data_IF_584099371906
#
_entry.id   IF_584099371906
#
_cell.length_a   1.000
_cell.length_b   1.000
_cell.length_c   1.000
_cell.angle_alpha   90.00
_cell.angle_beta   90.00
_cell.angle_gamma   90.00
#
_symmetry.space_group_name_H-M   'P 1'
#
loop_
_entity.id
_entity.type
_entity.pdbx_description
1 polymer ?
#
# COMPACT_ATOMS: atom_id res chain seq x y z
N UNK A 1 -2.73 25.93 -29.48
CA UNK A 1 -2.37 23.88 -29.05
C UNK A 1 -1.96 23.54 -28.05
N UNK A 2 -1.17 24.41 -26.74
CA UNK A 2 -0.30 23.41 -25.62
C UNK A 2 -1.53 22.61 -24.69
N UNK A 3 -2.76 23.11 -24.76
CA UNK A 3 -3.05 22.06 -23.83
C UNK A 3 -3.84 20.73 -23.71
N UNK A 4 -3.57 20.01 -25.03
CA UNK A 4 -4.24 19.02 -25.72
C UNK A 4 -2.69 18.21 -25.23
N UNK A 5 -1.50 18.59 -25.48
CA UNK A 5 -0.54 17.51 -24.92
C UNK A 5 -0.11 17.35 -23.42
N UNK A 6 -0.38 18.33 -22.86
CA UNK A 6 -0.38 18.36 -21.20
C UNK A 6 -1.24 17.17 -20.63
N UNK A 7 -2.48 17.69 -20.77
CA UNK A 7 -3.40 15.95 -20.81
C UNK A 7 -3.03 15.00 -21.01
N UNK A 8 -2.66 14.80 -22.47
CA UNK A 8 -2.47 13.62 -22.91
C UNK A 8 -0.86 12.82 -22.08
N UNK A 9 -0.02 14.00 -21.79
CA UNK A 9 1.39 13.47 -21.01
C UNK A 9 0.62 13.15 -19.19
N UNK A 10 -0.18 13.63 -18.92
CA UNK A 10 -1.07 13.51 -17.40
C UNK A 10 -1.63 12.01 -17.45
N UNK A 11 -2.54 12.08 -18.49
CA UNK A 11 -3.02 10.36 -18.53
C UNK A 11 -1.49 9.49 -18.55
N UNK A 12 -1.20 9.83 -19.59
CA UNK A 12 0.32 8.72 -20.25
C UNK A 12 1.05 8.29 -18.57
N UNK A 13 1.43 9.57 -18.14
CA UNK A 13 1.59 9.80 -16.89
C UNK A 13 1.34 8.95 -15.73
N UNK A 14 -0.25 8.93 -15.62
CA UNK A 14 -1.37 8.16 -14.66
C UNK A 14 -1.25 6.63 -15.19
N UNK A 15 -1.37 6.49 -16.60
CA UNK A 15 -1.29 4.78 -16.98
C UNK A 15 0.13 4.16 -16.21
N UNK A 16 1.33 4.89 -17.05
CA UNK A 16 2.33 4.62 -16.23
C UNK A 16 2.78 4.00 -14.76
N UNK A 17 2.15 5.29 -14.28
CA UNK A 17 2.03 4.79 -12.54
C UNK A 17 0.99 3.41 -12.37
N UNK A 18 -0.23 3.11 -12.70
CA UNK A 18 -0.62 2.18 -12.40
C UNK A 18 -0.23 0.47 -12.83
N UNK A 19 0.28 1.01 -14.21
CA UNK A 19 1.09 0.04 -15.02
C UNK A 19 2.47 -0.61 -13.79
N UNK A 20 2.94 0.38 -13.24
CA UNK A 20 4.19 0.20 -12.50
C UNK A 20 3.82 -0.48 -10.91
N UNK A 21 3.05 0.00 -10.78
CA UNK A 21 2.00 -0.45 -9.54
C UNK A 21 1.59 -2.17 -9.39
N UNK A 22 0.63 -2.52 -10.67
CA UNK A 22 0.31 -3.45 -11.20
C UNK A 22 1.82 -4.46 -11.57
N UNK A 23 2.78 -4.31 -11.75
CA UNK A 23 3.74 -4.79 -12.23
C UNK A 23 4.79 -5.23 -11.05
N UNK A 24 4.80 -3.68 -9.87
CA UNK A 24 5.18 -4.30 -8.50
C UNK A 24 4.68 -5.44 -8.05
N UNK A 25 3.00 -5.53 -7.88
CA UNK A 25 2.13 -5.90 -7.05
C UNK A 25 2.47 -7.64 -7.46
N UNK A 26 2.55 -7.81 -8.68
CA UNK A 26 2.96 -8.82 -9.68
C UNK A 26 4.30 -9.68 -9.44
N UNK A 27 5.13 -8.77 -9.72
CA UNK A 27 6.51 -9.55 -8.88
C UNK A 27 6.31 -9.89 -7.20
N UNK A 28 5.74 -8.96 -6.71
CA UNK A 28 5.82 -9.19 -5.14
C UNK A 28 5.44 -10.31 -4.85
N UNK A 29 3.73 -11.07 -5.56
CA UNK A 29 3.20 -11.89 -5.69
C UNK A 29 3.75 -13.58 -6.25
N UNK A 30 4.33 -13.07 -6.82
CA UNK A 30 5.63 -13.94 -7.57
C UNK A 30 6.75 -14.72 -6.59
N UNK A 31 7.26 -13.59 -6.12
CA UNK A 31 8.14 -13.56 -4.69
C UNK A 31 7.51 -14.78 -3.28
N UNK A 32 6.49 -14.06 -3.03
CA UNK A 32 6.26 -14.52 -1.91
C UNK A 32 5.81 -15.85 -2.36
N UNK A 33 5.19 -16.09 -3.15
CA UNK A 33 4.64 -17.41 -3.54
C UNK A 33 6.19 -18.93 -3.64
N UNK A 34 7.06 -18.08 -3.80
CA UNK A 34 8.55 -18.66 -3.97
C UNK A 34 9.09 -19.04 -2.68
N UNK A 35 8.72 -18.05 -1.95
CA UNK A 35 9.56 -17.94 -0.82
C UNK A 35 8.63 -18.90 0.36
N UNK A 36 7.36 -18.64 0.17
CA UNK A 36 6.67 -19.43 1.09
C UNK A 36 6.87 -21.10 0.68
N UNK A 37 6.76 -21.33 -0.46
CA UNK A 37 6.52 -23.34 -1.07
C UNK A 37 8.51 -23.13 -0.33
N UNK A 38 9.41 -22.39 -0.46
CA UNK A 38 10.95 -23.10 -0.09
C UNK A 38 10.83 -22.85 1.66
N UNK A 39 10.75 -21.56 2.06
CA UNK A 39 9.84 -21.67 3.96
C UNK A 39 9.53 -23.19 4.55
N UNK A 40 8.23 -23.60 3.31
CA UNK A 40 7.26 -24.58 3.72
C UNK A 40 8.20 -25.84 3.99
N UNK A 41 9.08 -25.85 2.63
CA UNK A 41 9.96 -27.26 2.27
C UNK A 41 11.02 -27.54 3.38
N UNK A 42 11.66 -26.04 3.35
CA UNK A 42 12.52 -26.26 4.83
C UNK A 42 12.27 -26.76 6.18
N UNK A 43 11.03 -25.95 6.71
CA UNK A 43 10.36 -26.44 7.61
C UNK A 43 10.36 -28.33 7.95
N UNK A 44 10.05 -28.67 6.89
CA UNK A 44 9.49 -29.91 6.43
C UNK A 44 10.80 -31.22 6.01
N UNK A 45 11.94 -30.34 6.04
CA UNK A 45 13.35 -31.28 5.72
C UNK A 45 13.81 -30.94 7.00
N UNK A 46 13.89 -29.88 7.65
CA UNK A 46 14.45 -29.37 8.76
C UNK A 46 13.88 -30.15 10.37
N UNK A 47 12.30 -30.80 9.78
CA UNK A 47 11.44 -30.71 10.96
C UNK A 47 10.94 -30.18 11.92
N UNK A 48 11.30 -28.62 11.61
CA UNK A 48 11.00 -27.26 12.35
C UNK A 48 9.29 -27.04 12.09
N UNK A 49 8.99 -26.32 13.21
CA UNK A 49 7.66 -25.85 12.76
C UNK A 49 7.71 -24.28 11.98
N UNK A 50 6.38 -24.86 10.78
CA UNK A 50 6.63 -23.70 10.11
C UNK A 50 5.53 -22.72 10.88
N UNK A 51 6.15 -21.50 10.54
CA UNK A 51 5.85 -20.12 11.18
C UNK A 51 5.61 -18.92 10.03
N UNK A 52 4.27 -18.70 10.08
CA UNK A 52 4.15 -17.43 9.62
C UNK A 52 3.54 -16.38 10.08
N UNK A 53 4.63 -14.88 9.44
CA UNK A 53 3.95 -13.64 10.21
C UNK A 53 3.43 -13.16 9.08
N UNK A 54 2.33 -12.24 8.83
CA UNK A 54 1.50 -11.68 8.16
C UNK A 54 0.90 -10.69 8.60
N UNK A 55 0.49 -9.89 7.76
CA UNK A 55 0.27 -8.19 8.44
C UNK A 55 -1.79 -8.58 9.22
N UNK A 56 -1.53 -7.77 10.11
CA UNK A 56 -3.10 -7.63 10.73
C UNK A 56 -4.54 -7.87 9.16
N UNK A 57 -5.62 -7.92 10.16
CA UNK A 57 -6.89 -8.21 9.05
C UNK A 57 -6.99 -6.51 8.39
N UNK A 58 -6.95 -6.31 7.18
CA UNK A 58 -7.35 -4.91 6.57
C UNK A 58 -9.03 -5.41 5.70
N UNK A 59 -10.14 -5.13 6.27
CA UNK A 59 -11.66 -5.22 5.62
C UNK A 59 -11.45 -6.25 4.61
N UNK A 60 -12.51 -6.21 3.82
CA UNK A 60 -12.65 -7.21 2.52
C UNK A 60 -11.75 -7.03 1.52
N UNK A 61 -11.07 -5.56 0.67
CA UNK A 61 -10.57 -5.17 -0.38
C UNK A 61 -9.39 -6.03 0.27
N UNK A 62 -8.35 -5.79 1.21
CA UNK A 62 -7.10 -6.46 1.94
C UNK A 62 -7.14 -7.78 2.00
N UNK A 63 -8.34 -8.28 2.12
CA UNK A 63 -8.96 -10.16 1.79
C UNK A 63 -8.60 -10.51 0.81
N UNK A 64 -9.52 -10.08 -0.23
CA UNK A 64 -9.32 -10.44 -1.91
C UNK A 64 -7.84 -10.29 -2.48
N UNK A 65 -7.35 -8.87 -2.03
CA UNK A 65 -5.76 -8.77 -2.29
C UNK A 65 -5.25 -9.81 -1.67
N UNK A 66 -5.11 -10.43 -0.64
CA UNK A 66 -4.34 -11.56 0.28
C UNK A 66 -4.47 -12.86 -0.83
N UNK A 67 -6.12 -13.10 -0.56
CA UNK A 67 -6.30 -14.73 -1.67
C UNK A 67 -5.27 -14.12 -3.13
N UNK A 68 -5.79 -13.45 -3.70
CA UNK A 68 -5.08 -13.33 -5.13
C UNK A 68 -3.54 -12.52 -4.71
N UNK A 69 -3.19 -12.54 -3.97
CA UNK A 69 -1.56 -12.48 -2.93
C UNK A 69 -0.99 -13.67 -2.54
N UNK A 70 -1.83 -14.66 -2.27
CA UNK A 70 -0.85 -15.61 -1.87
C UNK A 70 -1.11 -17.25 -3.19
N UNK A 71 -2.31 -16.90 -3.97
CA UNK A 71 -2.61 -17.53 -5.26
C UNK A 71 -3.68 -19.01 -4.29
N UNK A 72 -3.57 -19.79 -5.12
CA UNK A 72 -4.87 -21.39 -5.36
C UNK A 72 -4.35 -21.71 -3.78
N UNK A 73 -2.89 -21.54 -3.33
CA UNK A 73 -2.44 -21.97 -1.55
C UNK A 73 -3.45 -20.91 -1.08
N UNK A 74 -4.08 -20.05 -0.84
CA UNK A 74 -4.69 -19.58 0.63
C UNK A 74 -5.43 -20.18 1.11
N UNK A 75 -6.35 -20.79 0.94
CA UNK A 75 -7.28 -22.26 1.16
C UNK A 75 -6.38 -22.83 2.36
N UNK A 76 -5.21 -23.01 1.73
CA UNK A 76 -4.87 -24.47 2.56
C UNK A 76 -3.12 -23.42 3.48
N UNK A 77 -3.08 -22.37 3.57
CA UNK A 77 -2.10 -21.67 4.58
C UNK A 77 -3.42 -20.88 5.51
N UNK A 78 -4.57 -20.73 5.55
CA UNK A 78 -5.65 -20.42 6.25
C UNK A 78 -6.46 -21.46 6.77
N UNK A 79 -6.80 -22.86 6.15
CA UNK A 79 -7.33 -24.19 6.06
C UNK A 79 -6.43 -25.27 6.80
N UNK A 80 -5.25 -25.33 6.65
CA UNK A 80 -4.29 -25.71 7.86
C UNK A 80 -4.61 -25.42 8.95
N UNK A 81 -5.50 -25.91 9.86
CA UNK A 81 -5.69 -24.88 11.27
C UNK A 81 -4.19 -25.33 12.29
N UNK A 82 -3.29 -25.97 11.88
CA UNK A 82 -1.67 -26.14 12.53
C UNK A 82 -0.64 -25.22 12.32
N UNK A 83 -0.90 -24.43 11.24
CA UNK A 83 0.13 -23.16 11.26
C UNK A 83 -0.07 -21.83 12.18
N UNK A 84 1.28 -21.67 12.93
CA UNK A 84 0.71 -20.62 13.77
C UNK A 84 0.73 -19.36 12.92
N UNK A 85 -0.03 -18.40 13.14
CA UNK A 85 0.29 -17.11 12.06
C UNK A 85 0.78 -15.58 13.32
N UNK A 86 1.39 -15.18 13.29
CA UNK A 86 2.14 -14.22 13.88
C UNK A 86 1.53 -12.70 13.56
N UNK A 87 0.93 -11.83 13.99
CA UNK A 87 0.87 -10.94 13.66
C UNK A 87 1.87 -9.66 14.20
N UNK A 88 1.80 -8.69 13.29
CA UNK A 88 2.73 -7.51 13.94
C UNK A 88 2.27 -7.05 15.00
N UNK A 89 0.84 -6.72 15.60
CA UNK A 89 1.07 -6.39 17.43
C UNK A 89 1.48 -7.67 18.65
N UNK A 90 1.55 -8.91 17.51
CA UNK A 90 2.21 -9.78 18.66
C UNK A 90 3.40 -9.60 18.31
N UNK A 91 4.03 -9.40 17.80
CA UNK A 91 5.87 -8.95 17.95
C UNK A 91 5.88 -7.55 18.40
N UNK A 92 5.07 -7.15 18.19
CA UNK A 92 4.86 -5.28 19.10
C UNK A 92 4.74 -6.01 20.91
N UNK A 93 4.25 -6.60 21.00
CA UNK A 93 3.93 -7.26 22.58
C UNK A 93 5.01 -7.77 23.09
N UNK A 94 6.33 -7.99 22.79
CA UNK A 94 8.03 -8.64 23.12
C UNK A 94 7.17 -10.12 22.58
N UNK A 95 8.79 -11.06 23.18
CA UNK A 95 8.31 -12.51 23.24
C UNK A 95 7.07 -12.82 22.57
N UNK A 96 6.69 -13.87 21.30
CA UNK A 96 5.49 -14.77 20.91
C UNK A 96 6.12 -16.09 21.42
N UNK A 97 5.91 -16.41 23.09
CA UNK A 97 6.12 -17.34 23.99
C UNK A 97 5.21 -18.65 23.62
N UNK A 98 4.47 -18.42 22.52
CA UNK A 98 3.87 -20.03 22.24
C UNK A 98 4.57 -20.26 20.71
N UNK A 99 6.07 -19.90 20.77
CA UNK A 99 6.98 -20.49 19.78
C UNK A 99 8.66 -20.10 20.32
N UNK A 100 9.15 -21.44 20.97
CA UNK A 100 9.88 -21.24 21.70
C UNK A 100 12.01 -20.87 21.14
N UNK A 101 12.80 -20.49 20.96
CA UNK A 101 13.67 -19.68 20.54
C UNK A 101 14.05 -20.96 19.67
N UNK A 102 14.84 -20.93 18.57
CA UNK A 102 15.41 -21.73 17.73
C UNK A 102 14.65 -23.47 17.56
N UNK A 103 13.38 -22.97 17.43
CA UNK A 103 12.49 -24.02 16.72
C UNK A 103 11.33 -23.85 15.39
N UNK A 104 11.52 -22.95 15.02
CA UNK A 104 10.51 -22.81 13.93
C UNK A 104 11.97 -22.25 12.60
N UNK A 105 11.36 -22.33 11.27
CA UNK A 105 10.85 -22.08 9.85
C UNK A 105 10.53 -20.62 10.04
N UNK A 106 10.43 -19.36 9.78
CA UNK A 106 9.61 -18.66 9.98
C UNK A 106 9.65 -17.74 8.41
N UNK A 107 8.53 -17.44 7.86
CA UNK A 107 8.13 -16.68 6.77
C UNK A 107 7.45 -15.64 7.20
N UNK A 108 8.03 -14.37 6.57
CA UNK A 108 7.48 -13.25 6.64
C UNK A 108 7.09 -12.54 5.53
N UNK A 109 5.57 -12.22 5.40
CA UNK A 109 5.44 -11.29 4.20
C UNK A 109 4.66 -9.60 4.44
N UNK A 110 5.57 -8.67 4.20
CA UNK A 110 5.04 -7.36 3.80
C UNK A 110 4.29 -7.18 5.84
N UNK A 111 5.29 -7.28 6.59
CA UNK A 111 5.19 -7.08 8.26
C UNK A 111 5.77 -6.17 8.63
N UNK A 112 7.32 -6.08 8.04
CA UNK A 112 8.25 -5.30 8.58
C UNK A 112 7.92 -3.49 8.02
N UNK A 113 7.02 -3.09 7.06
CA UNK A 113 6.58 -1.91 6.66
C UNK A 113 5.82 -1.46 8.06
N UNK A 114 5.37 -2.15 8.53
CA UNK A 114 4.17 -2.07 9.95
C UNK A 114 4.08 -2.05 11.12
N UNK A 115 5.49 -2.26 11.81
CA UNK A 115 5.72 -2.25 13.09
C UNK A 115 6.44 -1.17 13.61
N UNK A 116 6.55 -0.77 14.82
CA UNK A 116 6.95 0.15 15.48
C UNK A 116 8.58 0.32 15.44
N UNK A 117 8.68 -0.98 15.91
CA UNK A 117 10.46 -1.10 15.48
C UNK A 117 11.14 -2.39 14.92
N UNK A 118 11.45 -2.12 13.76
CA UNK A 118 12.04 -3.05 12.46
C UNK A 118 12.97 -3.91 13.80
N UNK A 119 13.92 -3.43 14.26
CA UNK A 119 14.94 -4.28 14.71
C UNK A 119 14.31 -5.10 15.99
N UNK A 120 13.47 -4.54 16.93
CA UNK A 120 12.96 -5.25 17.66
C UNK A 120 12.25 -6.86 17.17
N UNK A 121 11.45 -6.34 15.99
CA UNK A 121 10.72 -7.45 15.46
C UNK A 121 11.48 -8.54 14.82
N UNK A 122 12.62 -8.33 13.90
CA UNK A 122 14.11 -9.05 13.72
C UNK A 122 14.60 -9.37 14.57
N UNK A 123 14.84 -9.38 15.19
CA UNK A 123 15.66 -10.30 17.45
C UNK A 123 14.28 -10.86 17.30
N UNK A 124 13.32 -10.84 17.50
CA UNK A 124 11.90 -11.69 17.93
C UNK A 124 11.86 -12.87 16.65
N UNK A 125 11.89 -12.64 15.73
CA UNK A 125 11.84 -13.53 14.31
C UNK A 125 13.33 -14.33 14.28
N UNK A 126 14.23 -13.62 14.12
CA UNK A 126 15.48 -14.42 14.73
C UNK A 126 15.66 -15.24 15.96
N UNK A 127 15.27 -14.84 16.84
CA UNK A 127 14.86 -15.53 18.08
C UNK A 127 14.08 -17.19 18.14
N UNK A 128 13.05 -16.85 17.09
CA UNK A 128 12.21 -18.29 16.96
C UNK A 128 13.09 -18.86 15.78
N UNK A 129 13.17 -18.75 14.46
CA UNK A 129 14.76 -18.81 13.71
C UNK A 129 15.16 -19.55 13.99
N UNK A 130 16.28 -19.06 14.92
CA UNK A 130 17.48 -19.64 15.87
C UNK A 130 18.73 -19.39 14.92
N UNK A 131 18.65 -19.07 13.15
CA UNK A 131 19.12 -19.04 12.40
C UNK A 131 18.95 -18.47 11.26
N UNK A 132 19.72 -17.20 10.78
CA UNK A 132 18.82 -16.56 9.50
C UNK A 132 18.78 -17.48 8.33
N UNK A 133 19.41 -18.44 8.15
CA UNK A 133 18.92 -19.97 6.91
C UNK A 133 17.16 -19.90 7.02
N UNK A 134 16.99 -20.05 8.29
CA UNK A 134 15.42 -20.18 8.71
C UNK A 134 14.26 -19.09 8.55
N UNK A 135 14.96 -17.60 8.02
CA UNK A 135 14.14 -16.74 7.38
C UNK A 135 14.06 -16.23 6.63
N UNK A 136 12.28 -16.29 5.90
CA UNK A 136 12.27 -15.89 4.55
C UNK A 136 11.41 -14.66 4.79
N UNK A 137 11.66 -13.58 3.57
CA UNK A 137 11.08 -12.26 3.96
C UNK A 137 10.78 -11.58 3.18
N UNK A 138 9.50 -11.28 2.52
CA UNK A 138 9.01 -10.36 1.33
C UNK A 138 8.88 -9.27 1.92
N UNK A 139 9.40 -7.91 1.23
CA UNK A 139 9.14 -7.14 1.67
C UNK A 139 7.86 -6.30 0.00
N UNK A 140 7.74 -4.63 0.58
CA UNK A 140 7.13 -4.04 -0.38
C UNK A 140 7.93 -3.05 -1.07
N UNK A 141 7.69 -3.48 -2.58
CA UNK A 141 9.33 -2.94 -2.93
C UNK A 141 8.97 -0.69 -2.59
N UNK A 142 10.30 -0.24 -2.29
CA UNK A 142 10.45 0.98 -1.68
C UNK A 142 9.91 2.16 -2.56
N UNK A 143 10.26 1.90 -3.98
CA UNK A 143 10.21 2.69 -4.86
C UNK A 143 7.57 3.01 -5.22
N UNK A 144 7.64 1.85 -4.91
CA UNK A 144 6.09 1.76 -5.04
C UNK A 144 5.18 2.94 -4.19
N UNK A 145 4.23 3.36 -4.88
CA UNK A 145 3.07 4.16 -4.14
C UNK A 145 2.32 3.37 -2.88
N UNK A 146 1.98 1.87 -3.11
CA UNK A 146 1.86 1.05 -2.12
C UNK A 146 2.55 1.46 -0.92
N UNK A 147 4.04 1.39 -1.04
CA UNK A 147 4.92 1.32 0.12
C UNK A 147 4.78 2.93 0.90
N UNK A 148 4.94 4.09 0.06
CA UNK A 148 4.37 4.99 0.18
C UNK A 148 3.16 5.70 1.11
N UNK A 149 2.41 5.27 0.65
CA UNK A 149 1.18 5.96 1.02
C UNK A 149 0.31 4.89 1.80
N UNK A 150 0.55 3.81 2.00
CA UNK A 150 -0.15 2.78 2.80
C UNK A 150 -0.55 3.75 4.20
N UNK A 151 -1.75 3.67 4.90
CA UNK A 151 -2.03 4.71 5.90
C UNK A 151 -1.28 3.92 7.30
N UNK A 152 -0.59 2.84 7.12
CA UNK A 152 -0.05 2.09 8.43
C UNK A 152 1.58 1.94 7.98
N UNK A 153 2.23 2.16 6.83
CA UNK A 153 3.42 2.09 6.46
C UNK A 153 4.35 2.57 7.30
N UNK A 154 5.00 2.91 7.79
CA UNK A 154 6.29 2.93 9.08
C UNK A 154 7.79 3.05 8.09
N UNK A 155 7.86 2.30 7.41
CA UNK A 155 9.04 1.77 6.61
C UNK A 155 8.80 1.09 5.55
N UNK A 156 9.77 1.72 4.32
CA UNK A 156 9.76 0.78 3.29
C UNK A 156 11.73 0.36 3.20
N UNK A 157 11.93 -1.16 2.00
CA UNK A 157 13.08 -1.06 2.21
C UNK A 157 13.30 -3.14 1.51
N UNK A 158 14.48 -2.79 1.58
CA UNK A 158 14.34 -4.21 0.52
C UNK A 158 15.06 -5.49 2.06
N UNK A 159 14.62 -6.73 1.35
CA UNK A 159 14.97 -8.03 2.15
C UNK A 159 15.44 -8.50 1.25
N UNK A 160 16.08 -9.45 1.31
CA UNK A 160 17.05 -10.57 0.84
C UNK A 160 17.52 -11.70 1.73
N UNK A 161 17.74 -12.80 1.68
CA UNK A 161 17.52 -13.97 2.27
C UNK A 161 18.92 -13.79 3.44
N UNK A 162 19.70 -13.07 3.69
CA UNK A 162 20.11 -12.85 5.11
C UNK A 162 20.35 -11.10 5.52
N UNK A 163 19.87 -10.31 4.33
CA UNK A 163 19.89 -8.50 5.09
C UNK A 163 18.46 -8.27 4.75
N UNK A 164 17.95 -7.29 6.08
CA UNK A 164 16.82 -6.72 5.94
C UNK A 164 17.14 -5.22 5.90
N UNK A 165 16.97 -4.51 5.09
CA UNK A 165 17.46 -2.87 4.90
C UNK A 165 16.10 -2.23 4.89
N UNK A 166 15.80 -1.05 5.95
CA UNK A 166 14.40 -0.58 6.00
C UNK A 166 14.86 0.78 6.50
N UNK A 167 14.06 1.77 5.82
CA UNK A 167 14.25 3.20 5.79
C UNK A 167 12.96 3.54 6.64
N UNK A 168 13.02 4.66 7.47
CA UNK A 168 11.50 5.61 7.72
C UNK A 168 10.67 6.22 5.97
N UNK A 169 9.71 6.10 6.49
CA UNK A 169 8.86 6.50 5.42
C UNK A 169 8.15 8.13 6.51
N UNK A 170 9.02 9.31 5.72
CA UNK A 170 8.73 10.69 6.25
C UNK A 170 7.54 10.91 5.43
N UNK A 171 6.96 11.99 6.58
CA UNK A 171 5.73 12.85 6.26
C UNK A 171 5.80 13.85 4.92
N UNK A 172 7.75 14.03 4.70
CA UNK A 172 8.19 14.07 3.53
C UNK A 172 7.82 13.58 2.00
N UNK A 173 7.74 12.19 2.33
CA UNK A 173 7.59 11.07 1.28
C UNK A 173 6.49 11.09 0.85
N UNK A 174 5.65 11.00 1.51
CA UNK A 174 3.99 11.01 1.91
C UNK A 174 3.45 11.86 0.70
N UNK A 175 3.86 13.14 1.05
CA UNK A 175 3.50 14.85 0.52
C UNK A 175 3.50 14.94 -1.00
N UNK A 176 5.31 14.05 -0.97
CA UNK A 176 5.21 14.31 -2.57
C UNK A 176 4.72 13.53 -3.66
N UNK A 177 4.42 12.18 -2.77
CA UNK A 177 3.88 10.93 -3.49
C UNK A 177 2.30 11.34 -3.82
N UNK A 178 1.96 11.73 -2.71
CA UNK A 178 0.48 12.33 -2.78
C UNK A 178 0.32 13.21 -3.62
N UNK A 179 1.32 14.32 -3.53
CA UNK A 179 1.25 15.38 -4.34
C UNK A 179 1.75 15.54 -5.82
N UNK A 180 2.25 14.13 -6.23
CA UNK A 180 2.48 14.00 -8.22
C UNK A 180 0.99 13.33 -8.48
N UNK A 181 0.61 12.46 -7.54
CA UNK A 181 -0.37 11.79 -8.02
C UNK A 181 -1.63 12.39 -8.11
N UNK A 182 -2.14 13.55 -7.28
CA UNK A 182 -3.53 14.37 -6.98
C UNK A 182 -2.92 15.45 -8.39
N UNK A 183 -1.86 15.76 -8.88
CA UNK A 183 -1.51 16.47 -9.84
C UNK A 183 -1.76 16.28 -11.16
N UNK A 184 -1.01 14.81 -11.46
CA UNK A 184 -1.84 14.42 -12.34
C UNK A 184 -3.02 14.13 -12.59
N UNK A 185 -3.68 13.53 -11.72
CA UNK A 185 -4.84 13.25 -11.81
C UNK A 185 -5.98 14.55 -11.87
N UNK A 186 -5.69 15.63 -11.62
CA UNK A 186 -5.98 17.00 -11.52
C UNK A 186 -5.92 18.01 -12.95
N UNK A 187 -4.54 17.43 -13.55
CA UNK A 187 -4.29 18.01 -14.77
C UNK A 187 -4.97 16.89 -15.63
N UNK A 188 -5.28 15.63 -15.81
CA UNK A 188 -5.98 15.04 -16.44
C UNK A 188 -7.24 14.92 -16.73
N UNK A 189 -7.91 15.49 -16.01
CA UNK A 189 -9.22 15.79 -15.24
C UNK A 189 -9.76 16.91 -15.96
N UNK A 190 -9.32 18.06 -15.83
CA UNK A 190 -9.46 19.78 -16.29
C UNK A 190 -10.79 19.14 -17.74
N UNK A 191 -11.81 20.28 -17.65
CA UNK A 191 -11.84 20.26 -19.10
C UNK A 191 -11.55 21.40 -19.84
N UNK A 192 -11.81 21.95 -21.11
CA UNK A 192 -11.86 23.33 -21.60
C UNK A 192 -13.13 23.57 -21.28
N UNK A 193 -13.08 24.70 -20.22
CA UNK A 193 -14.30 25.44 -20.42
C UNK A 193 -14.12 26.64 -21.81
N UNK A 194 -14.79 26.06 -23.12
CA UNK A 194 -14.86 27.05 -24.03
C UNK A 194 -15.39 28.58 -23.51
N UNK A 195 -15.16 29.48 -24.26
CA UNK A 195 -15.13 30.87 -23.81
C UNK A 195 -16.61 30.70 -25.14
N UNK A 196 -17.76 30.34 -25.24
CA UNK A 196 -18.75 30.31 -25.52
C UNK A 196 -19.89 29.52 -24.99
N UNK A 197 -20.18 30.71 -24.65
CA UNK A 197 -21.74 30.87 -24.21
C UNK A 197 -22.10 32.51 -23.47
N UNK A 198 -22.44 33.61 -24.44
CA UNK A 198 -22.71 34.79 -24.12
C UNK A 198 -22.71 35.65 -25.30
N UNK A 199 -23.13 35.40 -26.41
CA UNK A 199 -23.29 36.34 -27.42
C UNK A 199 -24.10 35.91 -28.73
N UNK A 200 -24.91 35.92 -28.93
CA UNK A 200 -25.90 37.04 -28.80
C UNK A 200 -27.62 36.34 -28.76
N UNK A 201 -28.27 37.46 -28.36
CA UNK A 201 -29.77 37.45 -29.23
C UNK A 201 -30.17 38.77 -28.60
N UNK A 202 -30.03 39.71 -29.60
CA UNK A 202 -31.03 41.31 -29.09
C UNK A 202 -32.25 41.07 -30.29
N UNK A 203 -33.67 40.59 -30.02
CA UNK A 203 -34.65 41.22 -30.52
C UNK A 203 -35.65 41.75 -29.07
N UNK A 204 -36.27 42.52 -29.20
CA UNK A 204 -37.26 43.79 -28.57
C UNK A 204 -38.53 43.38 -28.20
N UNK A 205 -38.71 43.22 -26.59
CA UNK A 205 -40.16 42.85 -26.40
C UNK A 205 -40.60 43.37 -25.13
N UNK A 206 -40.56 44.61 -24.80
CA UNK A 206 -41.21 45.11 -23.90
C UNK A 206 -42.26 44.26 -22.78
N UNK A 207 -42.03 43.96 -21.46
CA UNK A 207 -43.00 43.91 -20.47
C UNK A 207 -42.12 44.26 -18.95
N UNK A 208 -42.22 45.29 -18.62
CA UNK A 208 -42.63 45.85 -16.98
C UNK A 208 -42.43 44.44 -15.81
N UNK A 209 -41.59 44.80 -14.59
CA UNK A 209 -41.76 44.41 -13.25
C UNK A 209 -41.24 45.26 -12.61
N UNK A 210 -41.16 46.14 -12.04
CA UNK A 210 -40.65 47.31 -10.88
C UNK A 210 -40.88 45.98 -9.56
N UNK A 211 -39.25 46.39 -9.08
CA UNK A 211 -39.29 45.71 -7.76
C UNK A 211 -37.91 46.80 -7.16
N UNK A 212 -38.05 48.14 -6.98
CA UNK A 212 -37.35 48.93 -5.78
C UNK A 212 -37.93 48.47 -4.95
N UNK A 213 -36.47 47.61 -3.83
CA UNK A 213 -36.62 47.71 -2.19
C UNK A 213 -34.99 48.62 -2.09
N UNK A 214 -35.10 50.02 -1.86
CA UNK A 214 -34.47 50.72 -1.36
C UNK A 214 -33.77 50.29 0.48
N UNK A 215 -32.41 50.01 0.66
CA UNK A 215 -31.82 50.02 1.59
C UNK A 215 -31.61 51.47 2.31
N UNK A 216 -32.76 51.36 3.30
CA UNK A 216 -31.95 52.83 4.12
C UNK A 216 -32.70 52.51 5.79
N UNK A 217 -31.69 52.17 7.02
CA UNK A 217 -32.41 53.07 8.17
C UNK A 217 -30.80 53.51 8.94
N UNK A 218 -30.12 54.23 8.46
CA UNK A 218 -29.53 54.96 9.71
C UNK A 218 -28.98 54.71 11.10
N UNK A 219 -28.12 55.26 11.69
CA UNK A 219 -27.35 56.73 11.88
C UNK A 219 -26.02 56.38 12.51
N UNK A 220 -25.03 56.93 12.49
CA UNK A 220 -24.04 57.75 13.20
C UNK A 220 -23.91 57.46 14.38
#
# INVERSE_FOLDING_TARGET
MVANNTRTLARLGLGGVVLAESMAAWSRWERRRALFAAAAERARVERRRFVVVLPEHEGSLTKALRVYEMGRHYPEVFHMRRIPIVSPAELERGPVHRIASDSAVVYVACVLEYVSDVRAAMDEILRMAGAVENIYVVTVQPWTLTATLHPRARWAGIADTHTVSMGPITALHRGFAAGLVLSLAAVSATSERGPDDAQDDVDDGAIDAHVIVQVDKDFK
#
